data_IF_290546689410
#
_entry.id   IF_290546689410
#
_cell.length_a   1.000
_cell.length_b   1.000
_cell.length_c   1.000
_cell.angle_alpha   90.00
_cell.angle_beta   90.00
_cell.angle_gamma   90.00
#
_symmetry.space_group_name_H-M   'P 1'
#
loop_
_entity.id
_entity.type
_entity.pdbx_description
1 polymer ?
#
# COMPACT_ATOMS: atom_id res chain seq x y z
N UNK A 1 21.77 8.16 -22.04
CA UNK A 1 22.10 9.55 -20.67
C UNK A 1 20.80 9.00 -19.78
N UNK A 2 20.12 9.61 -20.17
CA UNK A 2 18.29 9.52 -19.46
C UNK A 2 18.00 8.22 -19.12
N UNK A 3 17.73 7.19 -19.68
CA UNK A 3 17.24 6.04 -19.85
C UNK A 3 17.83 5.38 -18.60
N UNK A 4 19.15 5.48 -17.82
CA UNK A 4 20.45 4.91 -17.05
C UNK A 4 19.82 5.22 -15.96
N UNK A 5 19.98 6.58 -15.88
CA UNK A 5 19.37 7.91 -14.77
C UNK A 5 17.69 7.45 -14.38
N UNK A 6 16.82 6.85 -15.21
CA UNK A 6 15.48 6.79 -14.96
C UNK A 6 15.79 5.41 -14.46
N UNK A 7 16.01 4.47 -14.92
CA UNK A 7 16.41 3.41 -14.37
C UNK A 7 16.97 3.13 -12.86
N UNK A 8 18.03 3.75 -12.75
CA UNK A 8 18.84 4.13 -11.08
C UNK A 8 17.57 4.53 -10.35
N UNK A 9 16.56 5.44 -10.64
CA UNK A 9 15.36 6.24 -9.98
C UNK A 9 14.20 5.16 -9.42
N UNK A 10 14.26 4.24 -10.20
CA UNK A 10 13.39 3.86 -10.29
C UNK A 10 13.45 1.95 -9.31
N UNK A 11 14.62 1.96 -9.28
CA UNK A 11 15.59 1.11 -9.15
C UNK A 11 15.63 1.58 -6.99
N UNK A 12 16.05 2.70 -7.19
CA UNK A 12 16.04 3.13 -5.92
C UNK A 12 14.46 3.33 -5.05
N UNK A 13 13.51 3.56 -5.71
CA UNK A 13 12.37 3.85 -5.21
C UNK A 13 11.57 2.44 -5.01
N UNK A 14 12.06 1.45 -5.41
CA UNK A 14 11.52 0.13 -5.36
C UNK A 14 12.46 -0.41 -4.45
N UNK A 15 13.84 -0.44 -4.22
CA UNK A 15 14.33 -0.61 -2.74
C UNK A 15 13.39 0.30 -1.42
N UNK A 16 13.41 1.04 -1.58
CA UNK A 16 12.69 1.91 -0.46
C UNK A 16 11.39 1.25 0.43
N UNK A 17 10.54 0.98 -1.23
CA UNK A 17 9.31 0.07 -1.03
C UNK A 17 9.55 -0.50 -0.15
N UNK A 18 10.91 -1.44 -0.54
CA UNK A 18 10.86 -3.16 0.07
C UNK A 18 11.45 -3.06 1.91
N UNK A 19 12.38 -1.51 1.90
CA UNK A 19 12.61 -1.25 3.08
C UNK A 19 11.25 -1.08 4.17
N UNK A 20 10.41 -0.59 3.53
CA UNK A 20 9.14 0.02 4.21
C UNK A 20 8.17 -1.76 4.66
N UNK A 21 7.94 -2.44 3.74
CA UNK A 21 7.32 -3.67 4.05
C UNK A 21 8.24 -4.44 4.82
N UNK A 22 9.96 -4.48 5.12
CA UNK A 22 10.34 -5.02 5.84
C UNK A 22 10.80 -4.44 7.19
N UNK A 23 10.45 -3.21 7.51
CA UNK A 23 10.60 -2.78 8.90
C UNK A 23 8.81 -3.08 9.72
N UNK A 24 7.94 -3.47 8.81
CA UNK A 24 6.71 -3.61 9.13
C UNK A 24 6.67 -5.23 9.44
N UNK A 25 7.59 -5.83 9.41
CA UNK A 25 7.53 -7.72 9.57
C UNK A 25 8.51 -7.93 10.77
N UNK A 26 9.05 -7.05 11.26
CA UNK A 26 10.50 -7.48 12.59
C UNK A 26 9.90 -7.11 13.88
N UNK A 27 8.60 -7.17 14.09
CA UNK A 27 8.43 -7.26 15.71
C UNK A 27 7.27 -8.61 15.90
N UNK A 28 7.66 -9.58 15.84
CA UNK A 28 6.57 -10.45 15.97
C UNK A 28 7.27 -11.02 17.31
N UNK A 29 7.06 -10.27 18.79
CA UNK A 29 6.78 -11.26 20.11
C UNK A 29 5.25 -11.72 19.75
N UNK A 30 5.33 -12.72 20.06
CA UNK A 30 4.16 -13.98 19.56
C UNK A 30 2.73 -13.90 20.70
N UNK A 31 2.97 -13.21 21.59
CA UNK A 31 1.48 -12.53 22.72
C UNK A 31 0.53 -11.31 22.08
N UNK A 32 1.37 -10.33 21.53
CA UNK A 32 0.39 -8.93 21.42
C UNK A 32 -0.09 -8.74 19.72
N UNK A 33 0.40 -9.93 19.04
CA UNK A 33 0.36 -9.91 17.48
C UNK A 33 -1.42 -9.64 16.97
N UNK A 34 -2.60 -9.89 17.73
CA UNK A 34 -3.57 -9.33 17.11
C UNK A 34 -4.20 -7.99 17.00
N UNK A 35 -3.87 -7.14 17.49
CA UNK A 35 -4.03 -5.38 17.43
C UNK A 35 -2.51 -4.58 17.53
N UNK A 36 -2.35 -4.93 16.62
CA UNK A 36 -1.74 -3.36 15.88
C UNK A 36 -2.00 -3.47 14.53
N UNK A 37 -1.52 -1.71 14.54
CA UNK A 37 -1.79 -0.99 13.35
C UNK A 37 -0.51 -1.51 11.95
N UNK A 38 -1.41 -2.15 11.01
CA UNK A 38 0.13 -2.64 10.04
C UNK A 38 0.61 -1.54 9.41
N UNK A 39 0.37 -0.13 9.92
CA UNK A 39 1.26 0.76 8.93
C UNK A 39 1.76 1.62 10.35
N UNK A 40 0.92 2.24 11.48
CA UNK A 40 2.41 2.84 12.68
C UNK A 40 2.57 2.41 13.76
N UNK A 41 2.29 0.67 13.61
CA UNK A 41 2.27 -0.81 14.58
C UNK A 41 2.23 0.22 16.30
N UNK A 42 1.30 1.06 16.27
CA UNK A 42 0.40 1.60 17.28
C UNK A 42 -0.31 0.64 18.47
N UNK A 43 -0.64 -0.27 18.80
CA UNK A 43 -2.09 -0.89 19.73
C UNK A 43 -3.05 -0.50 19.12
N UNK A 44 -4.15 -1.59 18.82
CA UNK A 44 -5.27 -1.27 18.45
C UNK A 44 -6.53 -1.67 19.68
N UNK A 45 -7.53 -0.88 20.27
CA UNK A 45 -8.13 -1.11 21.60
C UNK A 45 -9.25 -2.07 20.96
N UNK A 46 -9.33 -2.79 22.48
CA UNK A 46 -9.92 -3.76 22.76
C UNK A 46 -12.02 -3.54 22.40
N UNK A 47 -12.29 -2.16 22.92
CA UNK A 47 -13.53 -1.48 22.61
C UNK A 47 -13.29 -0.73 21.65
N UNK A 48 -12.44 0.46 21.65
CA UNK A 48 -12.75 2.06 21.00
C UNK A 48 -11.13 1.77 20.13
N UNK A 49 -11.25 1.90 19.05
CA UNK A 49 -10.10 1.65 18.14
C UNK A 49 -9.63 0.62 17.52
N UNK A 50 -10.82 -0.51 17.21
CA UNK A 50 -10.02 -1.86 16.92
C UNK A 50 -9.56 -2.03 15.70
N UNK A 51 -9.01 -0.81 14.74
CA UNK A 51 -8.95 -0.86 13.54
C UNK A 51 -9.99 -1.32 12.65
N UNK A 52 -9.51 -1.33 11.47
CA UNK A 52 -10.23 -2.69 10.37
C UNK A 52 -9.18 -2.43 9.13
N UNK A 53 -9.90 -3.46 7.97
CA UNK A 53 -9.34 -4.40 7.62
C UNK A 53 -8.94 -3.47 6.18
N UNK A 54 -8.25 -3.11 5.27
CA UNK A 54 -8.19 -2.53 4.20
C UNK A 54 -8.57 -3.15 2.85
N UNK A 55 -9.45 -2.50 2.23
CA UNK A 55 -9.70 -3.19 0.91
C UNK A 55 -8.77 -3.20 -0.03
N UNK A 56 -7.49 -2.57 0.55
CA UNK A 56 -6.55 -2.74 -0.75
C UNK A 56 -5.21 -3.78 -0.03
N UNK A 57 -5.20 -4.05 0.71
CA UNK A 57 -3.89 -5.31 1.17
C UNK A 57 -4.57 -5.70 2.08
N UNK A 58 -5.72 -6.28 2.72
CA UNK A 58 -5.93 -6.88 3.99
C UNK A 58 -5.32 -6.43 5.19
N UNK A 59 -4.74 -5.88 5.44
CA UNK A 59 -4.12 -5.61 6.53
C UNK A 59 -5.12 -4.59 7.80
N UNK A 60 -5.03 -4.39 8.81
CA UNK A 60 -6.02 -4.09 9.80
C UNK A 60 -4.82 -2.95 10.26
N UNK A 61 -5.68 -1.89 10.02
CA UNK A 61 -4.86 -0.36 10.50
C UNK A 61 -5.78 0.63 11.39
N UNK A 62 -5.50 1.16 12.47
CA UNK A 62 -5.77 2.10 12.52
C UNK A 62 -6.78 3.27 12.12
N UNK A 63 -7.39 3.95 12.90
CA UNK A 63 -8.63 5.23 12.24
C UNK A 63 -7.70 6.07 11.37
N UNK A 64 -6.35 6.63 11.78
CA UNK A 64 -5.70 7.80 12.02
C UNK A 64 -5.03 7.19 10.18
N UNK A 65 -5.01 6.12 10.07
CA UNK A 65 -4.09 5.62 8.77
C UNK A 65 -4.91 4.79 7.84
N UNK A 66 -6.27 5.05 7.80
CA UNK A 66 -7.19 5.02 6.61
C UNK A 66 -7.67 6.33 5.73
N UNK A 67 -7.74 5.95 4.63
CA UNK A 67 -8.35 7.40 3.47
C UNK A 67 -9.27 6.62 3.33
N UNK A 68 -10.47 7.37 3.57
CA UNK A 68 -11.92 7.46 2.85
C UNK A 68 -12.14 7.89 1.71
N UNK A 69 -12.27 7.08 0.56
CA UNK A 69 -12.60 7.21 -0.99
C UNK A 69 -14.02 7.72 -0.91
N UNK A 70 -14.73 6.70 -0.80
CA UNK A 70 -16.36 7.10 -0.63
C UNK A 70 -16.50 6.53 0.80
N UNK A 71 -18.27 7.02 1.43
CA UNK A 71 -18.45 6.14 2.66
C UNK A 71 -18.05 5.09 3.12
N UNK A 72 -18.10 3.76 2.01
CA UNK A 72 -18.45 2.65 2.05
C UNK A 72 -16.97 1.64 1.85
N UNK A 73 -16.45 2.85 0.76
CA UNK A 73 -14.82 2.03 0.42
C UNK A 73 -13.43 2.99 1.06
N UNK A 74 -13.04 2.41 1.61
CA UNK A 74 -11.49 3.15 2.18
C UNK A 74 -10.19 2.05 2.22
N UNK A 75 -9.13 2.77 2.01
CA UNK A 75 -8.02 2.05 1.84
C UNK A 75 -7.09 2.89 3.11
N UNK A 76 -5.53 2.08 3.13
CA UNK A 76 -5.14 2.78 4.01
C UNK A 76 -4.25 3.12 3.50
N UNK A 77 -3.50 4.11 4.16
CA UNK A 77 -2.38 5.52 3.56
C UNK A 77 -1.50 4.88 2.29
N UNK A 78 -1.05 3.97 2.92
CA UNK A 78 -0.14 3.16 1.52
C UNK A 78 -1.00 2.84 0.48
N UNK A 79 -1.99 2.00 0.67
CA UNK A 79 -2.81 1.69 -0.60
C UNK A 79 -3.15 3.14 -1.01
N UNK A 80 -3.60 4.39 -0.40
CA UNK A 80 -4.04 5.09 -1.12
C UNK A 80 -3.03 5.90 -1.90
N UNK A 81 -1.60 6.08 -1.25
CA UNK A 81 -0.43 6.59 -1.87
C UNK A 81 0.47 5.57 -3.18
N UNK A 82 0.05 4.33 -3.48
CA UNK A 82 0.49 3.51 -4.21
C UNK A 82 -0.83 3.70 -5.53
N UNK A 83 -1.98 3.98 -5.25
CA UNK A 83 -3.20 4.44 -6.06
C UNK A 83 -2.48 5.75 -6.89
N UNK A 84 -2.29 6.83 -5.80
CA UNK A 84 -2.24 8.12 -6.33
C UNK A 84 -0.79 7.77 -7.52
N UNK A 85 0.39 7.23 -7.15
CA UNK A 85 1.62 7.47 -7.79
C UNK A 85 1.03 6.78 -8.95
N UNK A 86 0.48 5.33 -8.80
CA UNK A 86 -0.08 5.06 -10.29
C UNK A 86 -0.30 5.88 -11.11
N UNK A 87 -2.04 6.76 -10.76
CA UNK A 87 -1.99 7.94 -11.59
C UNK A 87 -1.06 8.89 -12.33
N UNK A 88 -0.23 9.37 -11.26
CA UNK A 88 0.36 10.73 -11.36
C UNK A 88 1.93 9.80 -12.42
N UNK A 89 1.68 8.65 -12.46
CA UNK A 89 2.74 7.96 -13.06
C UNK A 89 2.18 7.23 -14.78
N UNK A 90 1.31 7.88 -15.11
CA UNK A 90 0.62 7.21 -16.10
C UNK A 90 0.09 5.65 -16.32
N UNK A 91 0.69 4.95 -15.01
CA UNK A 91 0.45 3.40 -14.92
C UNK A 91 -1.51 2.91 -15.11
N UNK A 92 -2.16 3.73 -14.83
CA UNK A 92 -3.24 3.92 -15.12
C UNK A 92 -3.91 3.59 -16.58
N UNK A 93 -2.96 3.95 -17.28
CA UNK A 93 -3.59 4.18 -19.08
C UNK A 93 -2.56 2.86 -19.36
N UNK A 94 -1.89 2.10 -18.95
CA UNK A 94 -1.86 0.99 -19.36
C UNK A 94 -2.33 -0.35 -18.82
N UNK A 95 -3.00 -0.69 -18.09
CA UNK A 95 -3.89 -1.02 -16.85
C UNK A 95 -5.12 -1.14 -17.94
N UNK A 96 -5.85 0.07 -18.41
CA UNK A 96 -6.93 0.59 -19.00
C UNK A 96 -6.89 -0.04 -20.76
N UNK A 97 -5.45 0.07 -21.18
CA UNK A 97 -5.44 -0.49 -22.37
C UNK A 97 -5.06 -1.61 -22.63
N UNK A 98 -4.76 -2.54 -21.33
CA UNK A 98 -4.36 -4.05 -21.11
C UNK A 98 -6.07 -4.74 -20.86
N UNK A 99 -6.95 -3.90 -20.33
CA UNK A 99 -8.07 -4.39 -20.14
C UNK A 99 -9.06 -4.26 -21.77
N UNK A 100 -8.41 -3.29 -22.69
CA UNK A 100 -9.26 -3.11 -23.75
C UNK A 100 -8.72 -4.21 -25.02
N UNK A 101 -7.78 -3.98 -25.13
CA UNK A 101 -6.71 -5.25 -25.92
C UNK A 101 -6.08 -6.85 -25.13
N UNK A 102 -6.36 -7.54 -24.76
CA UNK A 102 -5.92 -8.59 -24.12
C UNK A 102 -5.08 -9.52 -24.99
N UNK A 103 -5.22 -9.19 -26.50
CA UNK A 103 -4.47 -10.45 -27.40
C UNK A 103 -2.93 -9.96 -27.36
N UNK A 104 -1.98 -8.31 -27.49
CA UNK A 104 -1.20 -7.93 -27.34
C UNK A 104 -0.30 -8.75 -26.80
N UNK A 105 0.10 -9.93 -26.51
CA UNK A 105 1.03 -10.51 -25.41
C UNK A 105 1.21 -11.79 -26.40
N UNK A 106 1.81 -12.06 -27.26
CA UNK A 106 2.67 -12.97 -27.57
C UNK A 106 4.01 -13.16 -27.40
#
# INVERSE_FOLDING_TARGET
MVRKTEEERVRKLKMQLHQLRWKGARNVSHEYRERSCARCQKSLGLLLNRGAVCNGCSHRVCSECRVCLNPSLWKCTVCYAHGDVKVKAGEWFFEERAKRYPDEGS
#
